data_IF_034510446030
#
_entry.id   IF_034510446030
#
_cell.length_a   1.000
_cell.length_b   1.000
_cell.length_c   1.000
_cell.angle_alpha   90.00
_cell.angle_beta   90.00
_cell.angle_gamma   90.00
#
_symmetry.space_group_name_H-M   'P 1'
#
loop_
_entity.id
_entity.type
_entity.pdbx_description
1 polymer ?
#
# COMPACT_ATOMS: atom_id res chain seq x y z
N UNK A 1 -1.24 1.39 -6.36
CA UNK A 1 -1.26 0.69 -5.21
C UNK A 1 -0.74 1.34 -4.16
N UNK A 2 -1.89 1.91 -3.39
CA UNK A 2 -1.51 2.24 -2.02
C UNK A 2 -1.54 1.32 -0.68
N UNK A 3 -0.48 0.72 -0.82
CA UNK A 3 -0.69 -0.60 0.77
C UNK A 3 -0.41 -0.12 1.96
N UNK A 4 -1.60 -0.21 3.18
CA UNK A 4 -1.06 0.22 4.31
C UNK A 4 -0.72 -0.80 4.96
N UNK A 5 0.40 -1.21 5.36
CA UNK A 5 1.11 -2.23 6.42
C UNK A 5 1.29 -1.81 7.71
N UNK A 6 1.23 -2.85 8.85
CA UNK A 6 2.10 -2.68 9.86
C UNK A 6 2.89 -3.47 10.26
N UNK A 7 3.63 -3.18 9.99
CA UNK A 7 5.41 -4.09 10.94
C UNK A 7 5.90 -3.70 11.78
N UNK A 8 5.32 -3.29 12.64
CA UNK A 8 6.14 -3.54 14.27
C UNK A 8 6.50 -4.26 14.95
N UNK A 9 7.66 -4.77 15.16
CA UNK A 9 8.23 -5.53 15.95
C UNK A 9 7.84 -5.27 17.49
N UNK A 10 7.66 -6.34 18.62
CA UNK A 10 7.44 -6.22 19.84
C UNK A 10 8.26 -5.53 20.42
N UNK A 11 9.53 -5.77 20.06
CA UNK A 11 10.79 -4.29 20.49
C UNK A 11 10.97 -3.44 20.03
N UNK A 12 9.90 -2.64 19.26
CA UNK A 12 10.36 -1.70 18.47
C UNK A 12 11.52 -1.43 17.59
N UNK A 13 11.99 -2.39 17.30
CA UNK A 13 12.92 -1.96 16.16
C UNK A 13 12.43 -2.37 14.81
N UNK A 14 12.52 -1.68 13.75
CA UNK A 14 12.08 -1.32 11.87
C UNK A 14 13.23 -2.61 11.83
N UNK A 15 13.04 -3.65 11.37
CA UNK A 15 13.81 -4.46 10.57
C UNK A 15 12.96 -4.45 9.05
N UNK A 16 12.88 -3.55 7.95
CA UNK A 16 12.86 -3.46 6.83
C UNK A 16 13.53 -4.48 5.79
N UNK A 17 13.21 -6.18 6.06
CA UNK A 17 13.76 -6.75 4.97
C UNK A 17 13.70 -6.25 3.74
N UNK A 18 15.04 -5.88 3.56
CA UNK A 18 15.37 -5.95 1.95
C UNK A 18 15.16 -7.00 0.87
N UNK A 19 15.02 -8.18 1.41
CA UNK A 19 14.89 -9.32 0.31
C UNK A 19 13.11 -9.53 0.33
N UNK A 20 12.26 -8.83 0.93
CA UNK A 20 11.09 -9.26 0.14
C UNK A 20 10.26 -8.31 -1.16
N UNK A 21 11.20 -7.60 -1.78
CA UNK A 21 10.56 -6.74 -2.58
C UNK A 21 10.69 -7.53 -4.25
N UNK A 22 11.07 -8.69 -3.93
CA UNK A 22 10.83 -9.31 -5.56
C UNK A 22 10.13 -10.48 -6.19
N UNK A 23 9.55 -10.57 -4.89
CA UNK A 23 8.31 -11.86 -5.08
C UNK A 23 7.15 -11.71 -4.49
N UNK A 24 6.70 -11.10 -5.72
CA UNK A 24 4.69 -11.38 -5.74
C UNK A 24 4.52 -11.10 -4.39
N UNK A 25 3.40 -9.46 -4.04
CA UNK A 25 2.60 -9.21 -3.23
C UNK A 25 1.64 -9.78 -2.77
N UNK A 26 0.81 -10.58 -3.78
CA UNK A 26 0.21 -11.69 -3.26
C UNK A 26 -0.05 -13.03 -2.07
N UNK A 27 1.33 -13.55 -2.55
CA UNK A 27 1.51 -14.74 -1.91
C UNK A 27 2.28 -14.13 -0.19
N UNK A 28 3.37 -13.21 -0.34
CA UNK A 28 4.54 -13.17 1.04
C UNK A 28 3.98 -12.58 2.54
N UNK A 29 3.29 -11.87 2.04
CA UNK A 29 2.70 -10.61 3.41
C UNK A 29 2.14 -12.07 4.70
N UNK A 30 1.62 -12.82 4.10
CA UNK A 30 0.63 -13.65 4.89
C UNK A 30 1.92 -14.88 5.24
N UNK A 31 3.05 -15.50 4.53
CA UNK A 31 4.11 -15.83 5.08
C UNK A 31 5.12 -15.73 6.37
N UNK A 32 5.61 -14.57 6.01
CA UNK A 32 6.65 -13.46 6.55
C UNK A 32 5.83 -13.56 8.16
N UNK A 33 5.00 -12.74 8.33
CA UNK A 33 4.05 -12.70 9.62
C UNK A 33 4.41 -14.30 10.38
N UNK A 34 4.00 -15.23 9.77
CA UNK A 34 4.10 -16.69 10.59
C UNK A 34 4.93 -17.27 10.36
N UNK A 35 6.38 -16.91 10.23
CA UNK A 35 7.82 -17.06 10.39
C UNK A 35 9.06 -16.71 11.19
N UNK A 36 8.52 -15.48 11.71
CA UNK A 36 9.21 -14.86 12.68
C UNK A 36 8.72 -14.80 13.98
N UNK A 37 8.50 -15.91 14.23
CA UNK A 37 7.41 -16.21 15.56
C UNK A 37 8.22 -17.61 15.97
N UNK A 38 8.79 -18.41 15.03
CA UNK A 38 8.84 -19.46 15.03
C UNK A 38 10.35 -20.48 15.00
N UNK A 39 11.36 -19.63 15.57
CA UNK A 39 12.30 -20.33 15.62
C UNK A 39 13.20 -20.89 16.59
N UNK A 40 12.83 -20.41 17.65
CA UNK A 40 13.41 -21.04 19.48
C UNK A 40 11.95 -21.51 20.18
N UNK A 41 12.05 -22.89 19.97
CA UNK A 41 10.92 -23.25 21.32
C UNK A 41 10.66 -22.47 22.83
N UNK A 42 11.30 -22.06 22.89
CA UNK A 42 11.13 -20.81 24.24
C UNK A 42 10.45 -19.87 23.83
N UNK A 43 10.10 -19.20 23.10
CA UNK A 43 9.50 -18.38 22.01
C UNK A 43 8.08 -18.17 21.53
N UNK A 44 7.76 -19.67 21.57
CA UNK A 44 6.41 -20.75 21.29
C UNK A 44 5.55 -20.24 22.35
N UNK A 45 5.63 -20.60 23.35
CA UNK A 45 5.03 -20.63 25.25
C UNK A 45 4.61 -19.14 25.50
N UNK A 46 5.40 -17.96 24.93
CA UNK A 46 5.05 -16.84 25.25
C UNK A 46 4.33 -16.00 24.31
N UNK A 47 4.73 -16.71 23.39
CA UNK A 47 3.43 -15.88 21.86
C UNK A 47 2.14 -16.54 22.53
N UNK A 48 1.45 -17.51 22.67
CA UNK A 48 0.13 -18.22 22.87
C UNK A 48 -0.13 -17.00 24.16
N UNK A 49 0.20 -16.66 25.13
CA UNK A 49 -1.11 -16.15 26.30
C UNK A 49 -0.90 -14.26 26.11
N UNK A 50 0.62 -13.81 25.51
CA UNK A 50 0.86 -12.50 24.75
C UNK A 50 0.47 -12.31 23.47
N UNK A 51 0.45 -13.04 22.40
CA UNK A 51 0.22 -13.11 21.16
C UNK A 51 -1.31 -12.57 20.60
N UNK A 52 -1.56 -13.01 21.43
CA UNK A 52 -3.75 -12.75 21.43
C UNK A 52 -3.93 -11.46 21.41
N UNK A 53 -3.59 -10.97 23.08
CA UNK A 53 -3.89 -10.15 23.22
C UNK A 53 -3.02 -9.02 22.47
N UNK A 54 -1.74 -8.58 22.23
CA UNK A 54 -1.27 -8.04 20.96
C UNK A 54 -1.71 -7.81 19.78
N UNK A 55 -2.07 -9.26 19.42
CA UNK A 55 -2.41 -9.49 17.82
C UNK A 55 -3.97 -8.76 17.61
N UNK A 56 -5.15 -8.64 18.86
CA UNK A 56 -6.38 -8.14 18.83
C UNK A 56 -6.70 -6.49 19.23
N UNK A 57 -5.26 -5.98 20.11
CA UNK A 57 -5.37 -4.86 19.66
C UNK A 57 -4.82 -4.25 18.34
N UNK A 58 -3.99 -4.64 17.92
CA UNK A 58 -3.33 -4.59 16.51
C UNK A 58 -4.55 -4.75 15.25
N UNK A 59 -5.50 -5.99 15.53
CA UNK A 59 -6.83 -6.03 15.08
C UNK A 59 -7.72 -4.78 14.90
N UNK A 60 -8.05 -3.91 16.04
CA UNK A 60 -9.29 -3.56 16.41
C UNK A 60 -8.63 -1.69 16.12
N UNK A 61 -7.27 -1.24 15.49
CA UNK A 61 -6.50 -0.31 15.09
C UNK A 61 -6.63 -0.77 13.92
N UNK A 62 -6.43 -1.59 12.80
CA UNK A 62 -6.57 -1.70 11.83
C UNK A 62 -7.94 -1.62 11.04
N UNK A 63 -9.08 -2.11 12.19
CA UNK A 63 -10.58 -2.23 11.37
C UNK A 63 -11.04 -0.70 11.64
N UNK A 64 -10.46 0.08 12.63
CA UNK A 64 -10.92 1.23 12.56
C UNK A 64 -10.32 2.52 11.67
N UNK A 65 -8.86 1.88 11.05
CA UNK A 65 -8.44 2.84 10.50
C UNK A 65 -9.27 2.12 9.02
N UNK A 66 -9.58 1.34 8.28
CA UNK A 66 -10.09 0.70 7.58
C UNK A 66 -11.28 1.49 7.05
N UNK A 67 -12.55 1.27 8.68
CA UNK A 67 -13.27 1.86 7.76
C UNK A 67 -13.32 3.68 7.98
N UNK A 68 -12.60 3.89 8.63
CA UNK A 68 -12.12 5.56 8.75
C UNK A 68 -12.00 5.77 7.03
N UNK A 69 -10.99 5.13 6.62
CA UNK A 69 -10.75 5.34 4.89
C UNK A 69 -11.83 4.77 4.30
N UNK A 70 -12.63 3.92 4.23
CA UNK A 70 -14.28 3.67 3.47
C UNK A 70 -14.64 5.06 3.84
N UNK A 71 -14.89 5.30 4.67
CA UNK A 71 -15.64 6.58 5.20
C UNK A 71 -15.83 7.48 4.23
N UNK A 72 -14.17 7.73 4.87
CA UNK A 72 -13.62 9.37 3.96
C UNK A 72 -13.96 9.13 2.52
N UNK A 73 -13.29 7.72 2.06
CA UNK A 73 -13.13 7.85 0.81
C UNK A 73 -14.15 7.85 -0.43
N UNK A 74 -15.40 7.54 0.42
CA UNK A 74 -16.82 7.33 -0.33
C UNK A 74 -17.36 7.99 -1.45
N UNK A 75 -16.93 7.62 -2.39
CA UNK A 75 -17.73 8.68 -3.63
C UNK A 75 -16.35 9.23 -4.27
N UNK A 76 -15.21 8.83 -3.85
CA UNK A 76 -13.87 9.86 -3.90
C UNK A 76 -13.41 8.41 -5.53
N UNK A 77 -13.60 7.83 -5.66
CA UNK A 77 -13.32 6.79 -6.62
C UNK A 77 -12.33 5.79 -6.39
N UNK A 78 -11.69 6.15 -5.44
CA UNK A 78 -10.64 5.23 -4.25
C UNK A 78 -11.25 3.90 -4.13
N UNK A 79 -11.09 2.83 -4.49
CA UNK A 79 -11.39 1.78 -3.51
C UNK A 79 -10.35 0.91 -2.23
N UNK A 80 -11.39 0.53 -1.26
CA UNK A 80 -10.52 0.00 -0.16
C UNK A 80 -11.02 -1.01 0.05
N UNK A 81 -9.57 -1.96 0.35
CA UNK A 81 -9.76 -3.32 0.59
C UNK A 81 -9.04 -3.68 1.62
N UNK A 82 -9.70 -4.97 2.11
CA UNK A 82 -8.64 -5.48 3.37
C UNK A 82 -7.93 -6.79 2.62
N UNK A 83 -6.50 -6.95 2.28
CA UNK A 83 -6.12 -8.42 2.02
C UNK A 83 -5.41 -8.84 3.49
N UNK A 84 -5.74 -8.83 3.86
CA UNK A 84 -5.50 -9.74 4.95
C UNK A 84 -5.57 -9.17 6.58
N UNK A 85 -5.02 -9.89 7.61
CA UNK A 85 -4.62 -9.22 8.78
C UNK A 85 -3.60 -8.15 9.04
N UNK A 86 -4.08 -6.54 8.68
CA UNK A 86 -2.80 -5.89 9.37
C UNK A 86 -2.55 -4.67 7.78
N UNK A 87 -2.98 -5.57 6.82
CA UNK A 87 -2.98 -4.67 5.78
C UNK A 87 -4.40 -4.16 4.99
N UNK A 88 -3.98 -2.67 4.20
CA UNK A 88 -5.01 -2.13 3.75
C UNK A 88 -4.93 -1.76 2.65
N UNK A 89 -5.47 -2.10 2.00
CA UNK A 89 -5.22 -1.90 0.31
C UNK A 89 -6.14 -0.52 -0.73
N UNK A 90 -5.47 0.55 -0.75
CA UNK A 90 -6.42 1.38 -1.48
C UNK A 90 -6.14 0.90 -3.17
N UNK A 91 -6.43 1.70 -3.61
CA UNK A 91 -6.66 1.57 -5.22
C UNK A 91 -7.37 2.56 -5.92
N UNK A 92 -6.60 3.48 -6.43
CA UNK A 92 -7.22 4.64 -7.22
C UNK A 92 -6.57 4.45 -8.81
N UNK A 93 -7.50 4.60 -9.65
CA UNK A 93 -7.77 4.38 -10.76
C UNK A 93 -7.01 5.00 -11.71
N UNK A 94 -6.26 5.31 -12.86
CA UNK A 94 -5.58 6.44 -13.68
C UNK A 94 -6.74 7.79 -14.12
N UNK A 95 -7.72 7.47 -14.19
CA UNK A 95 -8.77 8.33 -14.63
C UNK A 95 -9.28 9.66 -13.35
N UNK A 96 -8.68 8.98 -12.34
CA UNK A 96 -9.16 10.29 -11.23
C UNK A 96 -7.19 10.87 -10.61
N UNK A 97 -6.18 9.97 -10.98
CA UNK A 97 -4.99 10.30 -10.61
C UNK A 97 -3.92 10.86 -11.04
N UNK A 98 -4.03 10.54 -12.48
CA UNK A 98 -3.17 11.38 -13.35
C UNK A 98 -3.71 11.09 -14.92
N UNK A 99 -3.33 12.08 -15.98
CA UNK A 99 -3.38 12.29 -16.87
C UNK A 99 -2.44 11.26 -17.71
N UNK A 100 -2.71 10.78 -18.83
CA UNK A 100 -2.14 10.01 -19.87
C UNK A 100 0.01 10.69 -20.27
N UNK A 101 0.44 9.94 -19.54
CA UNK A 101 1.82 10.26 -20.00
C UNK A 101 2.58 11.32 -18.98
N UNK A 102 2.05 11.55 -17.61
CA UNK A 102 1.79 12.23 -16.90
C UNK A 102 1.80 11.92 -15.67
N UNK A 103 2.77 12.56 -14.70
CA UNK A 103 2.93 12.45 -13.37
C UNK A 103 2.78 13.42 -12.27
N UNK A 104 1.91 14.30 -12.85
CA UNK A 104 1.31 15.37 -12.12
C UNK A 104 -0.42 14.65 -11.58
N UNK A 105 0.06 15.20 -10.21
CA UNK A 105 -1.56 14.62 -9.60
C UNK A 105 -2.93 15.88 -10.07
N UNK A 106 -3.87 15.24 -10.18
CA UNK A 106 -5.33 15.50 -10.25
C UNK A 106 -5.80 16.10 -8.77
N UNK A 107 -6.30 17.64 -9.26
CA UNK A 107 -7.02 18.27 -8.04
C UNK A 107 -7.98 16.98 -7.22
N UNK A 108 -8.61 16.17 -8.09
CA UNK A 108 -9.67 15.37 -7.88
C UNK A 108 -9.01 14.63 -6.69
N UNK A 109 -7.74 13.70 -7.13
CA UNK A 109 -6.94 12.77 -6.05
C UNK A 109 -6.07 13.53 -5.06
N UNK A 110 -5.85 14.40 -5.35
CA UNK A 110 -4.82 15.37 -4.10
C UNK A 110 -6.35 15.58 -3.02
N UNK A 111 -7.62 15.97 -3.25
CA UNK A 111 -8.78 15.84 -2.33
C UNK A 111 -8.70 14.46 -1.65
N UNK A 112 -8.38 13.16 -2.16
CA UNK A 112 -8.40 12.33 -1.57
C UNK A 112 -7.41 11.51 -0.66
N UNK A 113 -6.13 11.81 -1.78
CA UNK A 113 -4.82 11.96 -0.68
C UNK A 113 -4.71 12.63 0.41
N UNK A 114 -5.54 14.42 0.32
CA UNK A 114 -5.86 14.98 1.89
C UNK A 114 -6.78 13.84 2.95
N UNK A 115 -7.62 13.47 2.22
CA UNK A 115 -8.08 12.91 3.90
C UNK A 115 -7.15 11.51 3.93
N UNK A 116 -6.29 10.62 3.08
CA UNK A 116 -5.52 9.37 3.51
C UNK A 116 -4.56 10.09 4.30
N UNK A 117 -4.00 11.37 3.65
CA UNK A 117 -2.83 11.74 5.02
C UNK A 117 -3.39 12.14 6.58
N UNK A 118 -4.59 12.46 6.40
CA UNK A 118 -5.55 12.64 7.61
C UNK A 118 -5.84 11.34 8.46
N UNK A 119 -5.49 10.49 8.16
CA UNK A 119 -5.99 8.99 8.47
C UNK A 119 -4.41 8.53 9.08
N UNK A 120 -3.28 8.58 8.04
CA UNK A 120 -2.58 8.21 8.09
C UNK A 120 -1.54 8.86 9.38
N UNK A 121 -1.86 10.34 9.49
CA UNK A 121 -1.39 10.61 10.72
C UNK A 121 -2.10 10.37 11.83
N UNK A 122 -3.09 9.90 12.28
CA UNK A 122 -3.75 9.59 13.39
C UNK A 122 -3.42 8.03 13.51
N UNK A 123 -3.09 7.07 12.76
CA UNK A 123 -2.29 5.82 12.80
C UNK A 123 -1.29 6.21 12.51
N UNK A 124 -0.17 6.51 13.12
CA UNK A 124 0.96 6.72 13.18
C UNK A 124 2.13 5.94 12.95
N UNK A 125 2.02 4.25 13.06
CA UNK A 125 2.40 3.03 13.52
C UNK A 125 2.68 2.50 11.79
N UNK A 126 1.18 2.86 11.10
CA UNK A 126 1.31 2.08 9.93
C UNK A 126 2.25 2.28 8.53
N UNK A 127 3.10 1.25 8.52
CA UNK A 127 4.41 1.47 7.36
C UNK A 127 2.97 1.83 5.53
N UNK A 128 4.25 2.60 5.02
CA UNK A 128 2.96 2.92 3.79
C UNK A 128 3.90 2.58 2.30
N UNK A 129 3.44 1.79 1.59
CA UNK A 129 3.90 1.08 0.12
C UNK A 129 3.21 1.93 -0.74
N UNK A 130 3.23 2.85 -1.64
CA UNK A 130 3.23 3.50 -2.83
C UNK A 130 3.65 2.51 -4.33
N UNK A 131 2.26 1.97 -4.99
CA UNK A 131 2.89 0.84 -6.05
C UNK A 131 2.00 1.35 -7.65
N UNK A 132 3.49 2.30 -8.43
CA UNK A 132 2.54 2.83 -9.62
C UNK A 132 3.04 1.55 -10.82
N UNK A 133 1.80 1.58 -11.40
CA UNK A 133 1.01 0.18 -12.52
C UNK A 133 1.05 1.33 -13.64
N UNK A 134 1.43 0.76 -14.98
CA UNK A 134 0.95 0.99 -16.31
C UNK A 134 -0.16 -0.29 -16.91
N UNK A 135 -0.48 -0.14 -17.98
CA UNK A 135 -0.67 -1.35 -18.84
C UNK A 135 0.22 -1.54 -19.61
N UNK A 136 -0.03 -2.58 -20.49
CA UNK A 136 1.16 -2.75 -21.61
C UNK A 136 1.28 -1.88 -23.13
N UNK A 137 0.56 -0.82 -22.99
CA UNK A 137 0.87 -0.01 -23.77
C UNK A 137 2.20 1.00 -24.14
N UNK A 138 2.51 0.63 -25.28
CA UNK A 138 4.26 1.50 -24.87
C UNK A 138 4.99 0.58 -24.89
N UNK A 139 5.99 0.73 -24.13
CA UNK A 139 7.49 -0.10 -24.31
C UNK A 139 7.88 0.31 -22.39
N UNK A 140 8.71 -0.52 -21.85
CA UNK A 140 9.20 -0.84 -20.66
C UNK A 140 9.66 0.70 -20.20
N UNK A 141 10.64 1.16 -21.19
CA UNK A 141 11.16 2.20 -21.11
C UNK A 141 10.53 3.74 -20.96
N UNK A 142 9.49 2.96 -20.74
CA UNK A 142 8.28 4.75 -20.92
C UNK A 142 7.83 4.11 -19.65
N UNK A 143 7.37 3.18 -19.42
CA UNK A 143 6.28 2.60 -18.49
C UNK A 143 6.87 2.09 -17.40
N UNK A 144 8.20 2.13 -16.71
CA UNK A 144 8.74 1.93 -16.36
C UNK A 144 9.47 3.03 -14.63
N UNK A 145 9.45 4.19 -15.70
CA UNK A 145 10.09 5.42 -15.12
C UNK A 145 8.72 6.45 -15.03
N UNK A 146 7.58 6.20 -15.80
CA UNK A 146 6.62 6.50 -15.94
C UNK A 146 6.00 6.34 -14.34
N UNK A 147 5.85 4.76 -14.13
CA UNK A 147 5.05 4.33 -12.86
C UNK A 147 6.21 4.56 -11.49
N UNK A 148 7.08 4.76 -12.16
CA UNK A 148 8.07 5.43 -10.83
C UNK A 148 7.91 6.52 -10.16
N UNK A 149 7.29 7.71 -11.37
CA UNK A 149 7.46 8.82 -11.10
C UNK A 149 6.02 9.21 -10.25
N UNK A 150 5.00 8.94 -10.94
CA UNK A 150 3.33 8.80 -10.33
C UNK A 150 3.75 8.73 -8.85
N UNK A 151 4.12 6.81 -8.67
CA UNK A 151 4.61 6.69 -6.97
C UNK A 151 5.05 7.58 -6.09
N UNK A 152 6.36 8.42 -7.02
CA UNK A 152 6.63 9.56 -6.22
C UNK A 152 6.24 10.29 -5.77
N UNK A 153 5.27 11.05 -6.98
CA UNK A 153 4.50 12.16 -6.96
C UNK A 153 3.40 12.48 -5.22
N UNK A 154 2.93 10.92 -5.30
CA UNK A 154 2.28 10.27 -4.26
C UNK A 154 2.63 10.40 -3.30
N UNK A 155 3.49 9.99 -2.76
CA UNK A 155 4.65 9.84 -2.15
C UNK A 155 5.42 11.42 -1.20
N UNK A 156 5.53 12.19 -2.43
CA UNK A 156 6.60 13.31 -1.82
C UNK A 156 4.87 14.52 -1.56
N UNK A 157 3.77 13.96 -1.69
CA UNK A 157 2.32 14.98 -1.67
C UNK A 157 1.69 14.31 -0.11
N UNK A 158 2.29 13.01 0.23
CA UNK A 158 1.79 12.59 1.24
C UNK A 158 2.91 13.24 2.57
N UNK A 159 3.82 13.42 2.10
CA UNK A 159 5.25 13.95 3.02
C UNK A 159 4.86 15.24 3.21
N UNK A 160 4.40 16.30 2.53
CA UNK A 160 3.75 17.44 1.90
C UNK A 160 2.64 17.66 3.04
N UNK A 161 2.11 16.83 3.27
CA UNK A 161 1.04 17.21 4.04
C UNK A 161 1.10 16.59 5.84
N UNK A 162 2.39 15.88 5.61
CA UNK A 162 3.04 15.66 7.29
C UNK A 162 3.19 14.42 7.33
N UNK A 163 2.96 13.50 6.38
CA UNK A 163 3.52 12.27 7.05
C UNK A 163 4.67 12.12 6.74
N UNK A 164 5.15 11.15 7.43
CA UNK A 164 6.86 10.64 7.73
C UNK A 164 7.27 10.24 6.36
N UNK A 165 8.40 10.46 6.26
CA UNK A 165 9.10 9.97 4.99
C UNK A 165 9.42 8.41 5.28
N UNK A 166 10.47 8.44 6.28
CA UNK A 166 10.49 6.98 6.82
C UNK A 166 9.14 6.29 7.12
N UNK A 167 8.34 6.52 6.86
CA UNK A 167 7.03 5.10 6.24
C UNK A 167 6.63 5.01 5.23
N UNK A 168 7.22 5.99 4.62
CA UNK A 168 6.53 5.94 3.00
C UNK A 168 7.85 4.85 1.93
N UNK A 169 7.31 3.92 1.17
CA UNK A 169 8.56 3.23 0.22
C UNK A 169 7.73 3.26 -1.12
N UNK A 170 8.39 4.14 -1.98
CA UNK A 170 7.37 3.98 -3.35
C UNK A 170 8.23 3.17 -4.08
N UNK A 171 6.83 2.65 -5.07
CA UNK A 171 7.48 1.96 -6.16
C UNK A 171 7.11 1.58 -7.46
N UNK A 172 7.41 1.75 -8.56
CA UNK A 172 7.19 1.42 -10.05
C UNK A 172 7.14 0.01 -10.01
N UNK A 173 5.65 -0.09 -11.02
CA UNK A 173 6.19 -1.59 -11.18
C UNK A 173 6.17 -1.49 -13.28
N UNK A 174 5.66 -0.84 -13.55
CA UNK A 174 5.19 -0.77 -15.44
C UNK A 174 4.33 -1.50 -15.31
N UNK A 175 4.12 -2.34 -16.59
CA UNK A 175 3.10 -3.25 -17.18
C UNK A 175 3.50 -4.40 -16.54
N UNK A 176 4.36 -4.86 -15.44
CA UNK A 176 4.61 -6.17 -15.27
C UNK A 176 4.02 -6.88 -14.26
N UNK A 177 2.77 -6.25 -13.68
CA UNK A 177 1.66 -7.23 -13.03
C UNK A 177 0.72 -6.49 -13.11
N UNK A 178 -0.01 -7.05 -14.15
CA UNK A 178 -1.47 -6.84 -14.99
C UNK A 178 -2.11 -7.48 -13.76
N UNK A 179 -3.33 -7.10 -13.28
CA UNK A 179 -4.38 -7.99 -13.11
C UNK A 179 -5.15 -7.99 -13.74
N UNK A 180 -5.64 -7.25 -14.99
CA UNK A 180 -6.49 -7.96 -15.71
C UNK A 180 -6.22 -7.79 -16.73
N UNK A 181 -6.28 -7.94 -18.23
CA UNK A 181 -6.11 -8.62 -19.34
C UNK A 181 -5.92 -7.00 -20.00
N UNK A 182 -4.89 -7.37 -21.00
CA UNK A 182 -4.29 -6.13 -21.65
C UNK A 182 -5.31 -6.06 -23.36
N UNK A 183 -5.35 -7.43 -23.60
CA UNK A 183 -6.01 -7.44 -24.87
C UNK A 183 -7.53 -6.47 -24.92
N UNK A 184 -7.79 -6.36 -24.06
CA UNK A 184 -8.98 -5.14 -23.98
C UNK A 184 -9.11 -3.85 -23.36
N UNK A 185 -9.63 -2.91 -24.04
CA UNK A 185 -9.55 -1.81 -22.92
C UNK A 185 -9.99 -1.61 -21.56
N UNK A 186 -10.87 -2.21 -21.61
CA UNK A 186 -11.71 -2.22 -20.17
C UNK A 186 -10.29 -2.94 -19.38
N UNK A 187 -9.81 -3.97 -19.65
CA UNK A 187 -8.66 -4.37 -18.81
C UNK A 187 -7.34 -3.69 -18.95
N UNK A 188 -6.93 -2.96 -19.74
CA UNK A 188 -5.66 -2.09 -19.98
C UNK A 188 -6.41 -0.86 -18.95
N UNK A 189 -7.66 -0.27 -18.82
CA UNK A 189 -7.93 0.61 -17.45
C UNK A 189 -7.86 0.25 -16.56
N UNK A 190 -8.15 -1.08 -16.17
CA UNK A 190 -7.28 -1.96 -14.88
C UNK A 190 -6.42 -1.88 -14.23
N UNK A 191 -5.52 -1.76 -15.61
CA UNK A 191 -4.12 -2.02 -14.86
C UNK A 191 -3.59 -0.43 -15.28
N UNK A 192 -3.55 0.22 -15.11
CA UNK A 192 -3.10 1.58 -14.93
C UNK A 192 -4.10 2.23 -13.57
N UNK A 193 -3.14 2.07 -12.67
CA UNK A 193 -3.42 2.39 -11.07
C UNK A 193 -2.35 2.62 -10.19
N UNK A 194 -2.65 3.19 -9.09
CA UNK A 194 -2.12 3.52 -7.68
C UNK A 194 -2.50 3.30 -6.66
#
# INVERSE_FOLDING_TARGET
LLVVSCTTAPDGTKKVSKTGIGAGIGAAAGAAIGQIIGKDTKGTVIGTAGGAAVGAAIGNIFDRQEKELKDKLKGSGVAVERTGQGEIKLVAPENITFDTNSSIIKPRFENSLDKVSEVLLKYPESDIIISGHTDSTGNDSINEPLSRNRASSVASYLISKGVRSSRINSVGYGSRQPIASNSTESGRAENRRE
#
